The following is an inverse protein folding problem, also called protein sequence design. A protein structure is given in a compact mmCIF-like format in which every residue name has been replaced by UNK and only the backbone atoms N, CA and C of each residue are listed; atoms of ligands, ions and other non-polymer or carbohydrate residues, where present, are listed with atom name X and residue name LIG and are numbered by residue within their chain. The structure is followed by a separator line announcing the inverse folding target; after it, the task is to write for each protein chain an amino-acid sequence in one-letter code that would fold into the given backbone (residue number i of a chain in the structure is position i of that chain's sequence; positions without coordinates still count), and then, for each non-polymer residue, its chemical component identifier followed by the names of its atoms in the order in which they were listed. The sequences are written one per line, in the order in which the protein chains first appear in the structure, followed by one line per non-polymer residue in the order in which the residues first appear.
data_IF_412268659820
#
_entry.id   IF_412268659820
#
_cell.length_a   1.000
_cell.length_b   1.000
_cell.length_c   1.000
_cell.angle_alpha   90.00
_cell.angle_beta   90.00
_cell.angle_gamma   90.00
#
_symmetry.space_group_name_H-M   'P 1'
#
loop_
_entity.id
_entity.type
_entity.pdbx_description
1 polymer ?
#
# COMPACT_ATOMS: atom_id res chain seq x y z
N UNK A 1 18.89 -11.93 -47.36
CA UNK A 1 17.73 -11.26 -48.76
C UNK A 1 16.57 -11.07 -47.89
N UNK A 2 16.13 -10.03 -48.21
CA UNK A 2 15.03 -8.68 -47.95
C UNK A 2 14.32 -9.42 -46.63
N UNK A 3 13.51 -8.45 -45.90
CA UNK A 3 12.82 -7.30 -46.34
C UNK A 3 12.58 -6.69 -45.25
N UNK A 4 12.64 -5.02 -45.54
CA UNK A 4 12.02 -4.19 -44.35
C UNK A 4 10.64 -4.29 -43.91
N UNK A 5 10.25 -4.02 -43.15
CA UNK A 5 9.07 -3.05 -42.29
C UNK A 5 9.01 -2.32 -41.40
N UNK A 6 9.30 -0.87 -41.25
CA UNK A 6 8.67 -0.36 -40.17
C UNK A 6 7.15 -0.31 -39.99
N UNK A 7 6.47 0.08 -38.65
CA UNK A 7 5.59 0.63 -38.77
C UNK A 7 5.37 1.09 -37.14
N UNK A 8 5.49 2.86 -37.30
CA UNK A 8 5.66 3.48 -35.92
C UNK A 8 3.70 3.75 -36.03
N UNK A 9 3.15 3.27 -34.74
CA UNK A 9 1.95 4.02 -34.64
C UNK A 9 2.01 5.19 -33.05
N UNK A 10 2.37 6.36 -33.79
CA UNK A 10 2.25 7.38 -33.03
C UNK A 10 0.43 8.10 -33.03
N UNK A 11 -0.19 8.24 -31.98
CA UNK A 11 -1.70 8.01 -32.21
C UNK A 11 -1.83 8.42 -30.29
N UNK A 12 -2.41 9.62 -29.81
CA UNK A 12 -3.00 10.52 -30.72
C UNK A 12 -3.45 11.93 -29.41
N UNK A 13 -2.68 13.06 -29.40
CA UNK A 13 -2.71 13.76 -28.28
C UNK A 13 -4.63 14.04 -28.84
N UNK A 14 -5.51 14.07 -27.71
CA UNK A 14 -6.80 14.39 -27.43
C UNK A 14 -6.44 16.19 -26.60
N UNK A 15 -5.89 17.13 -27.17
CA UNK A 15 -5.61 18.54 -26.77
C UNK A 15 -7.64 19.10 -26.59
N UNK A 16 -7.84 19.33 -25.82
CA UNK A 16 -8.90 20.15 -24.99
C UNK A 16 -8.98 22.01 -25.88
N UNK A 17 -9.64 22.18 -27.34
CA UNK A 17 -9.58 22.92 -28.22
C UNK A 17 -10.57 24.20 -27.38
N UNK A 18 -9.94 25.32 -27.19
CA UNK A 18 -10.97 26.54 -26.23
C UNK A 18 -10.88 27.38 -27.49
N UNK A 19 -12.03 27.38 -28.87
CA UNK A 19 -12.54 28.33 -29.73
C UNK A 19 -13.59 29.35 -29.64
N UNK A 20 -13.49 30.14 -28.64
CA UNK A 20 -14.52 31.67 -28.55
C UNK A 20 -14.54 31.89 -29.69
N UNK A 21 -16.06 32.42 -30.43
CA UNK A 21 -16.72 33.55 -31.06
C UNK A 21 -18.00 33.99 -30.99
N UNK A 22 -18.22 34.71 -29.93
CA UNK A 22 -19.23 35.41 -29.76
C UNK A 22 -19.70 35.93 -31.65
N UNK A 23 -20.97 35.70 -32.05
CA UNK A 23 -21.77 37.04 -32.40
C UNK A 23 -23.18 37.56 -31.88
N UNK A 24 -23.22 38.81 -31.56
CA UNK A 24 -24.59 38.95 -31.26
C UNK A 24 -25.85 38.73 -32.16
N UNK A 25 -26.94 38.88 -31.57
CA UNK A 25 -28.15 39.10 -32.30
C UNK A 25 -29.59 38.87 -31.30
N UNK A 26 -30.75 39.89 -31.06
CA UNK A 26 -30.94 40.06 -29.80
C UNK A 26 -32.84 38.95 -30.13
N UNK A 27 -33.47 38.80 -29.25
CA UNK A 27 -34.27 40.00 -28.22
C UNK A 27 -35.18 38.98 -27.37
N UNK A 28 -35.05 39.50 -26.21
CA UNK A 28 -35.96 39.14 -24.97
C UNK A 28 -37.27 38.89 -24.55
N UNK A 29 -37.33 37.39 -23.96
CA UNK A 29 -38.81 37.05 -23.83
C UNK A 29 -39.14 35.88 -22.73
N UNK A 30 -38.87 35.94 -21.13
CA UNK A 30 -39.77 35.13 -20.43
C UNK A 30 -39.16 33.72 -20.03
N UNK A 31 -38.22 33.48 -19.27
CA UNK A 31 -38.21 32.09 -18.62
C UNK A 31 -37.22 32.48 -17.11
N UNK A 32 -37.67 32.05 -15.96
CA UNK A 32 -36.54 31.81 -15.10
C UNK A 32 -35.91 29.99 -15.39
N UNK A 33 -34.42 30.77 -15.74
CA UNK A 33 -33.67 29.84 -16.45
C UNK A 33 -33.04 29.31 -15.00
N UNK A 34 -33.41 28.78 -13.88
CA UNK A 34 -33.41 28.23 -13.24
C UNK A 34 -32.07 26.87 -13.47
N UNK A 35 -31.32 27.00 -14.18
CA UNK A 35 -29.74 26.22 -13.90
C UNK A 35 -28.63 27.81 -14.16
N UNK A 36 -28.87 28.22 -12.76
CA UNK A 36 -27.70 28.81 -12.07
C UNK A 36 -27.33 27.45 -10.67
N UNK A 37 -26.60 26.68 -11.04
CA UNK A 37 -25.77 25.33 -9.89
C UNK A 37 -24.57 24.81 -11.03
N UNK A 38 -23.65 26.03 -11.17
CA UNK A 38 -22.56 25.88 -11.56
C UNK A 38 -21.80 24.87 -10.44
N UNK A 39 -22.59 23.48 -10.47
CA UNK A 39 -21.87 22.61 -9.84
C UNK A 39 -20.05 22.75 -10.23
N UNK A 40 -19.74 23.39 -9.23
CA UNK A 40 -18.22 23.57 -9.26
C UNK A 40 -18.04 21.88 -8.56
N UNK A 41 -18.32 20.43 -9.42
CA UNK A 41 -17.68 19.60 -9.32
C UNK A 41 -16.05 20.08 -9.24
N UNK A 42 -15.90 19.92 -7.66
CA UNK A 42 -14.42 20.32 -6.75
C UNK A 42 -14.00 18.18 -7.57
N UNK A 43 -13.77 18.79 -8.60
CA UNK A 43 -12.67 17.67 -9.26
C UNK A 43 -11.31 17.58 -7.97
N UNK A 44 -11.54 17.24 -7.02
CA UNK A 44 -10.75 16.05 -6.48
C UNK A 44 -9.99 15.06 -6.82
N UNK A 45 -8.86 15.14 -6.79
CA UNK A 45 -8.07 13.94 -7.19
C UNK A 45 -8.57 12.80 -6.57
N UNK A 46 -8.58 11.23 -6.81
CA UNK A 46 -9.19 10.31 -6.31
C UNK A 46 -8.49 10.02 -5.27
N UNK A 47 -8.86 9.83 -3.71
CA UNK A 47 -8.18 9.55 -3.26
C UNK A 47 -6.63 8.22 -3.40
N UNK A 48 -5.75 8.84 -2.13
CA UNK A 48 -4.48 7.54 -2.74
C UNK A 48 -4.68 6.45 -1.91
N UNK A 49 -4.45 5.24 -2.54
CA UNK A 49 -4.69 3.97 -2.05
C UNK A 49 -3.87 3.34 -0.60
N UNK A 50 -3.24 4.35 -0.39
CA UNK A 50 -3.02 3.98 1.25
C UNK A 50 -3.89 5.08 1.86
N UNK A 51 -5.17 6.40 1.84
CA UNK A 51 -5.98 6.52 2.35
C UNK A 51 -7.02 5.65 2.31
N UNK A 52 -7.65 4.92 1.22
CA UNK A 52 -8.75 4.04 1.18
C UNK A 52 -8.04 2.69 1.55
N UNK A 53 -6.84 2.54 1.98
CA UNK A 53 -6.98 1.23 2.49
C UNK A 53 -7.54 0.56 3.78
N UNK A 54 -7.71 -0.61 3.66
CA UNK A 54 -9.13 -1.29 4.37
C UNK A 54 -8.31 -2.73 4.40
N UNK A 55 -8.67 -3.65 5.75
CA UNK A 55 -8.60 -4.87 5.48
C UNK A 55 -9.36 -5.84 6.26
N UNK A 56 -9.60 -6.72 6.06
CA UNK A 56 -10.91 -7.26 7.33
C UNK A 56 -10.38 -7.59 8.85
N UNK A 57 -11.22 -7.02 9.97
CA UNK A 57 -10.71 -7.42 11.13
C UNK A 57 -9.60 -6.01 11.69
N UNK A 58 -9.45 -5.33 11.12
CA UNK A 58 -8.21 -4.37 11.57
C UNK A 58 -9.11 -3.05 11.44
N UNK A 59 -8.79 -2.10 12.80
CA UNK A 59 -9.48 -1.05 12.36
C UNK A 59 -8.75 -0.02 11.59
N UNK A 60 -9.28 1.03 11.17
CA UNK A 60 -8.56 2.04 9.82
C UNK A 60 -8.67 3.55 11.10
N UNK A 61 -7.05 2.58 11.04
CA UNK A 61 -6.17 3.95 11.53
C UNK A 61 -4.70 4.03 10.89
N UNK A 62 -4.25 5.27 11.31
CA UNK A 62 -3.00 6.03 10.98
C UNK A 62 -2.20 6.04 11.78
N UNK A 63 -0.97 5.73 11.15
CA UNK A 63 0.38 6.54 12.17
C UNK A 63 1.14 7.10 11.30
N UNK A 64 1.61 8.32 11.38
CA UNK A 64 2.69 9.25 10.62
C UNK A 64 2.22 9.61 8.84
N UNK A 65 1.46 8.10 8.64
CA UNK A 65 1.48 8.07 7.49
C UNK A 65 -0.25 7.09 7.23
N UNK A 66 -1.13 7.72 6.08
CA UNK A 66 -2.60 7.34 6.59
C UNK A 66 -2.88 6.06 5.98
N UNK A 67 -3.43 5.12 6.97
CA UNK A 67 -4.01 3.71 7.15
C UNK A 67 -2.70 2.96 7.41
N UNK A 68 -1.21 3.63 7.98
CA UNK A 68 -0.26 2.53 7.86
C UNK A 68 -0.58 1.50 9.40
N UNK A 69 -1.10 2.07 10.59
CA UNK A 69 -2.02 0.92 11.34
C UNK A 69 -2.67 -0.37 11.03
N UNK A 70 -3.19 0.26 10.17
CA UNK A 70 -4.08 -0.52 9.51
C UNK A 70 -2.91 -1.67 8.42
N UNK A 71 -2.44 -1.19 8.08
CA UNK A 71 -1.54 -2.38 7.40
C UNK A 71 -0.05 -3.18 8.18
N UNK A 72 -0.42 -2.27 9.10
CA UNK A 72 0.52 -3.56 10.39
C UNK A 72 -0.01 -4.06 10.58
N UNK A 73 -1.46 -4.17 10.86
CA UNK A 73 -2.57 -4.80 11.66
C UNK A 73 -2.98 -5.99 10.69
N UNK A 74 -2.61 -5.61 9.58
CA UNK A 74 -2.91 -6.96 8.79
C UNK A 74 -1.86 -7.71 8.30
N UNK A 75 -0.63 -7.43 8.05
CA UNK A 75 0.42 -7.89 8.27
C UNK A 75 0.83 -8.76 9.61
N UNK A 76 0.52 -8.29 10.84
CA UNK A 76 0.69 -9.10 11.85
C UNK A 76 -0.52 -10.03 11.77
N UNK A 77 -1.52 -9.72 11.76
CA UNK A 77 -2.60 -11.52 11.17
C UNK A 77 -1.55 -12.04 10.67
N UNK A 78 -1.42 -11.96 9.39
CA UNK A 78 -0.80 -13.01 8.39
C UNK A 78 0.24 -13.79 8.64
N UNK A 79 0.88 -12.84 9.83
CA UNK A 79 2.07 -13.75 10.34
C UNK A 79 1.70 -14.51 11.52
N UNK A 80 0.37 -14.42 12.32
CA UNK A 80 -0.26 -15.07 13.81
C UNK A 80 -1.10 -16.04 13.05
N UNK A 81 -0.89 -16.29 11.64
CA UNK A 81 -1.60 -18.04 10.73
C UNK A 81 -0.66 -18.21 10.78
N UNK A 82 0.77 -17.91 11.04
CA UNK A 82 2.18 -18.69 10.63
C UNK A 82 2.97 -18.59 11.40
N UNK A 83 2.98 -17.76 12.54
CA UNK A 83 3.86 -18.07 13.96
C UNK A 83 3.63 -19.11 14.77
N UNK A 84 2.66 -20.13 14.62
CA UNK A 84 2.67 -21.24 15.57
C UNK A 84 3.76 -22.35 15.71
N UNK A 85 4.20 -22.73 17.03
CA UNK A 85 5.76 -23.44 17.37
C UNK A 85 5.61 -24.50 18.32
N UNK A 86 6.28 -25.51 18.32
CA UNK A 86 6.91 -26.63 19.70
C UNK A 86 8.31 -26.18 20.15
N UNK A 87 8.84 -25.51 19.03
CA UNK A 87 9.71 -25.83 19.65
C UNK A 87 11.27 -24.37 18.78
N UNK A 88 12.44 -24.05 19.11
CA UNK A 88 13.12 -22.58 18.51
C UNK A 88 13.75 -23.04 17.21
N UNK A 89 13.57 -24.66 16.88
CA UNK A 89 14.06 -24.47 15.63
C UNK A 89 12.82 -24.10 14.45
N UNK A 90 11.38 -24.67 14.90
CA UNK A 90 10.78 -24.54 14.50
C UNK A 90 10.34 -22.79 13.57
N UNK A 91 11.15 -21.58 14.09
CA UNK A 91 10.89 -20.29 13.94
C UNK A 91 12.23 -20.16 13.11
N UNK A 92 11.86 -19.26 12.05
CA UNK A 92 12.93 -18.59 11.40
C UNK A 92 12.24 -17.14 11.47
N UNK A 93 13.15 -16.09 11.22
CA UNK A 93 13.36 -14.60 10.86
C UNK A 93 12.96 -14.74 9.46
N UNK A 94 11.74 -13.40 9.04
CA UNK A 94 11.43 -13.45 7.42
C UNK A 94 11.64 -12.14 7.12
N UNK A 95 12.20 -11.43 6.52
CA UNK A 95 12.54 -10.36 6.16
C UNK A 95 11.45 -9.29 4.61
N UNK A 96 10.13 -9.31 5.82
CA UNK A 96 9.10 -8.73 4.49
C UNK A 96 9.64 -7.82 4.36
N UNK A 97 9.56 -7.39 2.82
CA UNK A 97 10.14 -5.91 1.89
C UNK A 97 9.50 -5.16 2.00
N UNK A 98 9.30 -4.07 3.17
CA UNK A 98 8.70 -3.22 3.62
C UNK A 98 8.58 -2.40 2.97
N UNK A 99 8.66 -1.83 1.79
CA UNK A 99 8.89 -0.92 1.15
C UNK A 99 8.49 0.82 1.00
N UNK A 100 7.22 1.09 1.64
CA UNK A 100 6.92 1.93 2.48
C UNK A 100 6.55 1.98 4.08
N UNK A 101 5.87 0.60 4.37
CA UNK A 101 5.43 0.27 5.30
C UNK A 101 6.63 0.40 7.17
N UNK A 102 7.66 -0.01 6.88
CA UNK A 102 8.64 -0.49 7.76
C UNK A 102 8.81 -1.54 7.94
N UNK A 103 7.20 -2.17 7.58
CA UNK A 103 7.46 -3.65 8.56
C UNK A 103 8.26 -4.72 8.19
N UNK A 104 8.66 -5.48 9.52
CA UNK A 104 9.73 -6.45 9.51
C UNK A 104 11.20 -6.14 8.92
N UNK A 105 11.24 -5.25 8.41
CA UNK A 105 12.46 -4.62 8.34
C UNK A 105 13.20 -4.55 10.24
N UNK A 106 12.32 -3.81 10.78
CA UNK A 106 13.16 -4.08 12.25
C UNK A 106 11.49 -4.28 13.38
N UNK A 107 11.52 -5.75 14.28
CA UNK A 107 12.54 -6.32 14.30
C UNK A 107 11.84 -7.36 12.94
N UNK A 108 12.39 -8.29 12.65
CA UNK A 108 11.89 -9.00 11.44
C UNK A 108 10.81 -9.80 11.59
N UNK A 109 10.11 -10.14 11.37
CA UNK A 109 9.27 -11.39 11.15
C UNK A 109 9.39 -12.58 11.58
N UNK A 110 8.82 -13.20 12.79
CA UNK A 110 9.07 -14.56 13.32
C UNK A 110 7.66 -14.96 12.91
N UNK A 111 8.35 -16.61 12.19
CA UNK A 111 7.36 -17.32 11.63
C UNK A 111 7.82 -18.87 11.61
N UNK A 112 6.50 -19.86 11.83
CA UNK A 112 6.77 -21.42 11.46
C UNK A 112 7.51 -21.43 9.81
N UNK A 113 9.18 -21.87 10.19
CA UNK A 113 9.73 -22.51 8.71
C UNK A 113 9.14 -23.19 7.72
N UNK A 114 7.74 -24.04 7.95
CA UNK A 114 6.88 -24.58 7.49
C UNK A 114 5.83 -23.58 6.38
N UNK A 115 5.98 -22.28 7.55
CA UNK A 115 4.64 -20.98 6.71
C UNK A 115 5.42 -20.03 6.12
N UNK A 116 6.65 -20.25 6.23
CA UNK A 116 7.28 -18.88 5.38
C UNK A 116 7.28 -18.68 4.32
N UNK A 117 7.25 -19.19 3.01
CA UNK A 117 7.43 -19.02 1.93
C UNK A 117 5.51 -18.21 1.54
N UNK A 118 4.77 -18.78 1.86
CA UNK A 118 3.35 -18.15 1.97
C UNK A 118 3.18 -17.14 2.86
N UNK A 119 3.70 -17.07 4.02
CA UNK A 119 3.87 -15.59 4.66
C UNK A 119 4.45 -14.52 3.72
N UNK A 120 5.75 -14.87 3.65
CA UNK A 120 6.63 -14.05 2.19
C UNK A 120 5.72 -13.76 0.93
N UNK A 121 4.74 -14.52 0.70
CA UNK A 121 4.13 -13.93 -0.42
C UNK A 121 2.90 -13.28 -0.48
N UNK A 122 2.11 -13.93 0.54
CA UNK A 122 0.88 -13.30 1.07
C UNK A 122 1.49 -11.65 1.77
N UNK A 123 2.34 -11.57 2.11
CA UNK A 123 3.14 -9.92 3.26
C UNK A 123 3.32 -8.95 1.99
N UNK A 124 4.08 -9.51 0.69
CA UNK A 124 4.73 -8.90 0.12
C UNK A 124 3.34 -8.33 -1.04
N UNK A 125 2.45 -9.50 -1.06
CA UNK A 125 0.92 -8.98 -1.97
C UNK A 125 0.55 -7.55 -1.33
N UNK A 126 0.05 -7.92 -0.07
CA UNK A 126 -0.68 -7.14 0.91
C UNK A 126 0.22 -5.71 1.26
N UNK A 127 1.45 -5.15 1.35
CA UNK A 127 2.66 -4.24 1.21
C UNK A 127 2.26 -3.68 0.03
N UNK A 128 2.00 -4.16 -1.24
CA UNK A 128 2.13 -4.05 -2.88
C UNK A 128 0.74 -3.16 -3.04
N UNK A 129 -0.32 -3.95 -2.10
CA UNK A 129 -1.66 -3.42 -2.43
C UNK A 129 -1.41 -1.88 -1.41
N UNK A 130 -1.38 -1.87 -0.46
CA UNK A 130 -0.43 -0.47 0.30
C UNK A 130 -0.12 0.54 -0.21
N UNK A 131 1.54 0.00 -0.89
CA UNK A 131 2.66 0.67 -1.07
C UNK A 131 2.35 0.95 -2.61
N UNK A 132 2.23 1.60 -3.14
CA UNK A 132 1.96 1.57 -4.49
C UNK A 132 3.26 1.51 -5.46
N UNK A 133 3.90 2.34 -6.75
CA UNK A 133 4.90 2.50 -6.80
C UNK A 133 5.06 3.33 -6.78
N UNK A 134 3.90 5.03 -6.38
CA UNK A 134 4.51 6.29 -6.18
C UNK A 134 3.51 6.25 -4.76
N UNK A 135 4.23 5.75 -3.68
CA UNK A 135 3.38 5.87 -2.30
C UNK A 135 3.76 7.53 -1.67
N UNK A 136 2.16 8.06 -1.21
CA UNK A 136 2.12 9.20 -0.61
C UNK A 136 3.05 10.05 0.52
N UNK A 137 3.08 8.44 1.04
CA UNK A 137 3.89 8.49 2.61
C UNK A 137 4.82 7.52 2.62
N UNK A 138 5.73 7.57 3.25
CA UNK A 138 6.61 6.32 3.41
C UNK A 138 7.14 5.95 5.09
N UNK A 139 7.24 4.72 5.92
CA UNK A 139 7.60 4.94 7.00
C UNK A 139 8.52 3.81 7.21
N UNK A 140 9.90 3.87 7.83
CA UNK A 140 11.20 3.36 7.69
C UNK A 140 10.65 2.37 9.01
N UNK A 141 11.38 0.73 9.09
CA UNK A 141 11.21 -0.09 10.31
C UNK A 141 12.54 0.41 11.29
N UNK A 142 12.28 0.78 12.63
CA UNK A 142 13.62 1.37 13.40
C UNK A 142 14.33 -0.19 14.88
N UNK A 143 15.21 -0.42 14.36
CA UNK A 143 15.49 -1.00 15.58
C UNK A 143 15.79 -0.41 17.42
N UNK A 144 15.33 -1.16 17.94
CA UNK A 144 15.80 -0.97 19.33
C UNK A 144 17.25 -1.80 19.49
N UNK A 145 17.29 -3.00 18.87
CA UNK A 145 18.60 -3.88 19.31
C UNK A 145 18.88 -3.93 17.87
N UNK A 146 20.65 -4.60 17.92
CA UNK A 146 21.10 -4.79 16.46
C UNK A 146 20.75 -6.15 16.04
N UNK A 147 20.37 -7.02 16.20
CA UNK A 147 20.20 -8.44 16.23
C UNK A 147 19.16 -9.21 16.86
N UNK A 148 18.63 -10.16 16.24
CA UNK A 148 17.04 -10.73 17.07
C UNK A 148 17.64 -11.78 16.54
N UNK A 149 16.94 -13.16 17.66
CA UNK A 149 17.29 -14.34 17.13
C UNK A 149 15.31 -14.68 17.28
N UNK A 150 15.11 -15.88 16.41
CA UNK A 150 13.83 -16.52 16.73
C UNK A 150 13.85 -17.52 17.77
N UNK A 151 12.51 -17.66 18.75
CA UNK A 151 12.36 -18.37 19.46
C UNK A 151 10.72 -18.75 19.59
N UNK A 152 10.83 -19.65 20.21
CA UNK A 152 9.49 -20.40 20.16
C UNK A 152 9.46 -19.93 21.94
N UNK A 153 8.15 -19.28 21.95
CA UNK A 153 7.29 -18.95 23.51
C UNK A 153 6.03 -18.75 22.92
N UNK A 154 5.44 -19.67 24.10
CA UNK A 154 4.01 -20.12 24.54
C UNK A 154 3.48 -20.89 23.24
N UNK A 155 3.87 -20.87 22.70
CA UNK A 155 3.71 -21.60 21.20
C UNK A 155 3.75 -21.10 19.84
N UNK A 156 4.63 -19.55 20.06
CA UNK A 156 3.87 -19.15 19.32
C UNK A 156 6.06 -18.47 18.75
N UNK A 157 5.91 -18.01 17.38
CA UNK A 157 7.22 -17.75 17.21
C UNK A 157 7.41 -16.27 17.44
N UNK A 158 8.92 -15.78 18.23
CA UNK A 158 9.10 -14.26 18.59
C UNK A 158 9.88 -13.85 18.09
N UNK A 159 10.49 -12.69 18.40
CA UNK A 159 11.79 -12.02 18.07
C UNK A 159 12.71 -11.85 19.35
N UNK A 160 13.37 -12.15 19.90
CA UNK A 160 14.35 -12.17 21.01
C UNK A 160 15.34 -11.23 20.48
N UNK A 161 16.13 -10.12 21.30
CA UNK A 161 17.18 -9.47 21.05
C UNK A 161 18.26 -10.58 21.34
N UNK A 162 19.47 -10.78 20.48
CA UNK A 162 20.46 -11.59 20.93
C UNK A 162 21.58 -11.33 22.12
N UNK A 163 21.24 -10.03 22.43
CA UNK A 163 21.92 -10.14 23.86
C UNK A 163 21.34 -9.68 25.09
N UNK A 164 20.00 -10.27 25.17
CA UNK A 164 19.13 -10.54 26.07
C UNK A 164 19.69 -11.84 26.72
N UNK A 165 21.12 -11.93 27.51
CA UNK A 165 21.17 -12.96 28.45
C UNK A 165 20.05 -13.49 29.27
N UNK A 166 20.35 -14.83 29.57
CA UNK A 166 19.33 -15.49 30.72
C UNK A 166 18.83 -14.54 31.81
#
# INVERSE_FOLDING_TARGET
MRKLASLLFVGLWLGCGSDGTDPSGGTPDGGPGACMASAALTCSPPPHPQETYTYPGCANEDDHCPRLKTVHCALERLRTERDDCQQDSDCVAVTVNGRCTGYGECPPAMVNTAGREEFATRAAEEVLRYCTESPSCSSIGQCAFPSFVPRCRQGHCVAEPADAGP
#
